data_IF_729418663400
#
_entry.id   IF_729418663400
#
_cell.length_a   1.000
_cell.length_b   1.000
_cell.length_c   1.000
_cell.angle_alpha   90.00
_cell.angle_beta   90.00
_cell.angle_gamma   90.00
#
_symmetry.space_group_name_H-M   'P 1'
#
loop_
_entity.id
_entity.type
_entity.pdbx_description
1 polymer ?
#
# COMPACT_ATOMS: atom_id res chain seq x y z
N UNK A 1 -23.21 10.00 -9.30
CA UNK A 1 -22.57 8.51 -9.30
C UNK A 1 -22.06 8.15 -7.79
N UNK A 2 -22.58 8.74 -6.55
CA UNK A 2 -21.71 9.10 -5.33
C UNK A 2 -21.87 7.95 -4.87
N UNK A 3 -21.02 6.84 -4.11
CA UNK A 3 -20.60 5.74 -3.68
C UNK A 3 -21.02 6.38 -1.78
N UNK A 4 -22.40 6.68 -1.40
CA UNK A 4 -22.83 6.91 -0.16
C UNK A 4 -22.51 5.49 0.73
N UNK A 5 -22.79 4.20 0.04
CA UNK A 5 -22.82 3.20 0.93
C UNK A 5 -21.63 2.04 1.97
N UNK A 6 -20.41 3.31 1.44
CA UNK A 6 -19.47 2.42 2.69
C UNK A 6 -19.37 2.58 4.04
N UNK A 7 -20.35 4.06 4.59
CA UNK A 7 -20.72 4.42 5.65
C UNK A 7 -22.03 4.02 6.17
N UNK A 8 -22.61 3.63 5.76
CA UNK A 8 -24.00 3.67 6.34
C UNK A 8 -23.62 2.10 6.96
N UNK A 9 -23.97 2.31 8.32
CA UNK A 9 -23.87 1.03 9.54
C UNK A 9 -25.01 0.23 9.59
N UNK A 10 -26.25 0.27 8.65
CA UNK A 10 -27.58 -0.12 8.62
C UNK A 10 -27.33 -1.68 7.40
N UNK A 11 -26.17 -1.50 7.23
CA UNK A 11 -25.81 -2.25 5.96
C UNK A 11 -25.29 -3.51 6.39
N UNK A 12 -25.96 -4.99 7.14
CA UNK A 12 -25.06 -6.02 7.60
C UNK A 12 -23.75 -5.96 8.33
N UNK A 13 -23.90 -5.94 9.71
CA UNK A 13 -22.99 -7.07 10.38
C UNK A 13 -21.60 -6.12 10.96
N UNK A 14 -21.52 -5.38 9.87
CA UNK A 14 -19.72 -5.16 9.93
C UNK A 14 -19.20 -3.79 10.47
N UNK A 15 -19.22 -3.45 11.77
CA UNK A 15 -19.00 -2.23 11.89
C UNK A 15 -17.65 -1.16 11.80
N UNK A 16 -17.40 -0.65 11.02
CA UNK A 16 -16.10 -0.05 11.07
C UNK A 16 -15.22 0.27 12.54
N UNK A 17 -14.57 -0.24 12.67
CA UNK A 17 -13.59 0.03 14.13
C UNK A 17 -13.55 1.89 14.21
N UNK A 18 -13.37 1.86 15.58
CA UNK A 18 -13.53 3.50 15.79
C UNK A 18 -12.09 3.89 15.51
N UNK A 19 -11.09 3.25 15.53
CA UNK A 19 -9.86 3.91 15.30
C UNK A 19 -9.62 4.10 13.62
N UNK A 20 -10.60 3.91 12.76
CA UNK A 20 -10.26 4.19 11.32
C UNK A 20 -11.82 4.47 10.63
N UNK A 21 -12.49 4.93 11.42
CA UNK A 21 -13.75 5.49 11.27
C UNK A 21 -13.34 7.06 10.88
N UNK A 22 -14.05 7.57 9.65
CA UNK A 22 -13.88 8.87 9.46
C UNK A 22 -14.94 9.66 10.17
N UNK A 23 -15.98 9.28 11.30
CA UNK A 23 -16.85 10.15 11.90
C UNK A 23 -16.00 10.13 13.27
N UNK A 24 -15.30 9.57 13.76
CA UNK A 24 -13.96 10.01 14.72
C UNK A 24 -12.98 10.27 14.80
N UNK A 25 -12.63 10.94 13.17
CA UNK A 25 -11.61 11.54 12.85
C UNK A 25 -11.62 12.06 11.48
N UNK A 26 -12.41 13.25 10.98
CA UNK A 26 -13.14 13.73 9.57
C UNK A 26 -11.73 14.25 9.26
N UNK A 27 -10.79 14.20 9.28
CA UNK A 27 -9.32 15.02 8.51
C UNK A 27 -8.71 13.60 8.23
N UNK A 28 -8.30 13.68 6.72
CA UNK A 28 -7.60 13.17 5.90
C UNK A 28 -6.22 12.71 7.11
N UNK A 29 -5.96 11.12 7.34
CA UNK A 29 -4.74 11.29 7.47
C UNK A 29 -3.83 10.73 6.94
N UNK A 30 -2.54 11.83 7.45
CA UNK A 30 -1.25 11.56 6.06
C UNK A 30 -0.30 11.21 6.78
N UNK A 31 0.80 10.36 6.19
CA UNK A 31 1.81 9.26 6.53
C UNK A 31 2.84 9.77 5.61
N UNK A 32 4.05 10.49 6.77
CA UNK A 32 4.99 10.91 6.06
C UNK A 32 6.23 9.88 5.96
N UNK A 33 6.88 9.09 4.94
CA UNK A 33 7.67 8.33 4.88
C UNK A 33 8.73 9.53 3.90
N UNK A 34 9.75 9.77 4.77
CA UNK A 34 10.85 10.20 4.11
C UNK A 34 10.81 11.49 3.33
N UNK A 35 9.49 12.32 3.88
CA UNK A 35 8.96 13.63 2.75
C UNK A 35 8.50 13.42 1.64
N UNK A 36 7.57 12.09 2.06
CA UNK A 36 6.85 11.65 0.85
C UNK A 36 5.54 11.73 1.57
N UNK A 37 4.23 12.49 1.35
CA UNK A 37 2.90 12.62 1.95
C UNK A 37 2.06 11.35 1.14
N UNK A 38 1.99 10.47 2.12
CA UNK A 38 0.73 9.56 1.86
C UNK A 38 -0.66 10.00 2.10
N UNK A 39 -1.44 9.92 0.98
CA UNK A 39 -3.01 10.44 1.83
C UNK A 39 -2.97 12.25 1.38
N UNK A 40 -2.22 12.99 1.24
CA UNK A 40 -1.78 14.52 0.76
C UNK A 40 -2.96 14.71 -1.07
N UNK A 41 -2.64 15.49 -1.44
CA UNK A 41 -3.09 15.39 -2.65
C UNK A 41 -2.70 14.90 -4.07
N UNK A 42 -0.84 14.85 -3.98
CA UNK A 42 -0.39 13.77 -4.96
C UNK A 42 -0.37 12.62 -4.70
N UNK A 43 -0.31 11.91 -6.11
CA UNK A 43 -0.47 10.41 -6.85
C UNK A 43 0.63 9.82 -5.95
N UNK A 44 0.94 9.47 -5.30
CA UNK A 44 2.02 8.16 -4.92
C UNK A 44 2.07 6.84 -5.79
N UNK A 45 3.15 6.49 -5.88
CA UNK A 45 3.67 5.18 -6.68
C UNK A 45 4.76 4.58 -5.68
N UNK A 46 3.69 3.14 -5.59
CA UNK A 46 4.82 2.29 -4.85
C UNK A 46 5.22 1.03 -5.86
N UNK A 47 6.27 0.59 -6.00
CA UNK A 47 6.49 -0.13 -7.20
C UNK A 47 7.82 -0.85 -6.86
N UNK A 48 8.25 -2.33 -7.58
CA UNK A 48 9.27 -3.22 -7.48
C UNK A 48 8.46 -4.84 -7.48
N UNK A 49 9.50 -5.78 -7.59
CA UNK A 49 9.60 -6.69 -7.35
C UNK A 49 8.26 -7.77 -6.54
N UNK A 50 7.76 -8.34 -7.23
CA UNK A 50 7.21 -9.43 -6.08
C UNK A 50 7.86 -9.97 -4.86
N UNK A 51 8.69 -10.98 -5.20
CA UNK A 51 9.46 -11.08 -4.14
C UNK A 51 10.70 -10.81 -4.95
N UNK A 52 11.74 -10.43 -3.40
CA UNK A 52 13.28 -10.26 -3.81
C UNK A 52 13.84 -11.46 -4.01
N UNK A 53 14.46 -11.90 -4.85
CA UNK A 53 15.04 -12.95 -5.23
C UNK A 53 16.57 -13.07 -5.27
N UNK A 54 17.34 -11.81 -5.28
CA UNK A 54 18.66 -11.31 -5.32
C UNK A 54 18.88 -9.83 -5.33
N UNK A 55 20.02 -9.21 -5.00
CA UNK A 55 20.79 -7.78 -4.59
C UNK A 55 20.40 -7.48 -6.41
N UNK A 56 21.09 -8.22 -7.16
CA UNK A 56 21.18 -7.22 -8.60
C UNK A 56 19.94 -7.30 -9.14
N UNK A 57 18.85 -7.86 -9.12
CA UNK A 57 17.46 -7.90 -9.72
C UNK A 57 16.80 -6.81 -8.42
N UNK A 58 16.89 -6.81 -7.56
CA UNK A 58 16.57 -5.51 -6.64
C UNK A 58 17.05 -4.61 -6.65
N UNK A 59 18.21 -3.99 -6.90
CA UNK A 59 19.06 -2.88 -7.55
C UNK A 59 18.43 -2.39 -8.84
N UNK A 60 18.32 -3.51 -9.71
CA UNK A 60 18.20 -2.77 -11.02
C UNK A 60 16.61 -2.68 -11.33
N UNK A 61 15.88 -3.30 -10.54
CA UNK A 61 14.27 -2.84 -10.78
C UNK A 61 14.11 -1.45 -9.99
N UNK A 62 15.01 -1.14 -8.76
CA UNK A 62 15.04 -0.16 -8.08
C UNK A 62 15.21 1.34 -8.90
N UNK A 63 16.22 1.18 -10.37
CA UNK A 63 16.35 2.43 -11.13
C UNK A 63 15.79 2.38 -11.88
N UNK A 64 14.88 1.20 -12.32
CA UNK A 64 13.93 1.34 -13.74
C UNK A 64 12.99 2.15 -13.01
N UNK A 65 12.09 1.32 -11.80
CA UNK A 65 11.10 1.79 -11.66
C UNK A 65 11.45 3.62 -10.72
N UNK A 66 12.22 4.03 -10.13
CA UNK A 66 12.61 5.42 -9.51
C UNK A 66 12.81 6.08 -11.37
N UNK A 67 13.58 6.02 -12.50
CA UNK A 67 13.16 6.41 -13.15
C UNK A 67 11.93 6.74 -14.03
N UNK A 68 10.94 5.50 -13.85
CA UNK A 68 9.64 5.90 -14.19
C UNK A 68 8.87 6.90 -13.53
N UNK A 69 9.22 7.22 -12.35
CA UNK A 69 8.59 7.90 -11.49
C UNK A 69 7.76 7.74 -10.54
N UNK A 70 8.48 6.26 -9.84
CA UNK A 70 7.62 5.21 -8.94
C UNK A 70 8.83 6.45 -7.61
N UNK A 71 7.63 6.44 -6.72
CA UNK A 71 8.27 7.49 -5.19
C UNK A 71 8.93 6.42 -4.35
N UNK A 72 8.34 4.95 -4.10
CA UNK A 72 8.70 4.06 -3.46
C UNK A 72 9.15 2.72 -3.56
N UNK A 73 10.47 1.97 -3.28
CA UNK A 73 10.50 0.74 -3.82
C UNK A 73 9.68 -0.48 -2.86
N UNK A 74 9.11 -1.23 -3.44
CA UNK A 74 8.62 -2.31 -2.55
C UNK A 74 9.18 -3.66 -2.95
N UNK A 75 9.12 -4.45 -2.13
CA UNK A 75 9.55 -6.06 -2.24
C UNK A 75 9.29 -7.46 -1.38
N UNK A 76 8.86 -8.30 -1.53
CA UNK A 76 8.64 -8.88 -0.47
C UNK A 76 9.51 -9.90 -0.30
N UNK A 77 10.46 -9.78 0.90
CA UNK A 77 11.17 -11.07 1.42
C UNK A 77 10.81 -12.06 2.33
N UNK A 78 9.66 -11.99 2.58
CA UNK A 78 9.07 -13.48 2.85
C UNK A 78 7.82 -13.62 2.28
N UNK A 79 7.65 -14.74 1.50
CA UNK A 79 6.29 -15.21 0.86
C UNK A 79 5.77 -16.00 1.75
N UNK A 80 4.70 -16.28 2.34
CA UNK A 80 3.42 -17.22 2.65
C UNK A 80 3.16 -18.24 1.40
N UNK A 81 3.74 -18.75 0.92
CA UNK A 81 3.48 -19.82 0.51
C UNK A 81 2.66 -21.12 0.68
N UNK A 82 1.81 -21.74 0.22
CA UNK A 82 0.90 -22.78 0.49
C UNK A 82 1.43 -24.25 -0.32
N UNK A 83 2.42 -23.89 -1.25
CA UNK A 83 3.36 -25.53 -1.38
C UNK A 83 4.53 -25.22 -0.80
N UNK A 84 5.24 -26.29 0.07
CA UNK A 84 6.46 -26.26 0.54
C UNK A 84 7.61 -26.54 -0.48
N UNK A 85 7.62 -26.59 -1.97
CA UNK A 85 8.78 -26.40 -2.82
C UNK A 85 8.33 -25.32 -3.55
N UNK A 86 8.43 -24.37 -3.24
CA UNK A 86 8.23 -22.76 -3.84
C UNK A 86 9.30 -22.09 -3.20
N UNK A 87 9.93 -21.06 -3.87
CA UNK A 87 10.81 -20.39 -3.65
C UNK A 87 10.03 -19.54 -1.95
N UNK A 88 11.01 -19.33 -0.84
CA UNK A 88 9.98 -18.79 0.44
C UNK A 88 10.39 -17.30 -0.08
#
# INVERSE_FOLDING_TARGET
MESKHYNDLSIMGCTVPTRVNRKSKSDATQVNINGIHIGGSEIIVIAGPCAVENKEQLLETAKEVSSAGAHILRGGAFKPRTSPYTFQ
#
